data_IF_564442295372
#
_entry.id   IF_564442295372
#
_cell.length_a   1.000
_cell.length_b   1.000
_cell.length_c   1.000
_cell.angle_alpha   90.00
_cell.angle_beta   90.00
_cell.angle_gamma   90.00
#
_symmetry.space_group_name_H-M   'P 1'
#
loop_
_entity.id
_entity.type
_entity.pdbx_description
1 polymer ?
#
# COMPACT_ATOMS: atom_id res chain seq x y z
N UNK A 1 -21.13 -15.41 -12.58
CA UNK A 1 -21.15 -14.09 -11.85
C UNK A 1 -19.37 -13.34 -11.62
N UNK A 2 -19.25 -12.58 -12.05
CA UNK A 2 -17.98 -11.74 -11.69
C UNK A 2 -17.79 -11.56 -10.41
N UNK A 3 -17.23 -12.28 -8.99
CA UNK A 3 -17.23 -12.03 -7.91
C UNK A 3 -16.66 -10.80 -8.20
N UNK A 4 -16.93 -9.46 -6.61
CA UNK A 4 -16.17 -8.00 -6.87
C UNK A 4 -14.64 -8.52 -6.80
N UNK A 5 -14.32 -7.67 -7.17
CA UNK A 5 -12.14 -7.81 -7.23
C UNK A 5 -12.28 -7.72 -5.90
N UNK A 6 -11.39 -8.42 -4.88
CA UNK A 6 -10.71 -8.02 -4.00
C UNK A 6 -9.53 -7.32 -3.52
N UNK A 7 -9.44 -7.27 -2.28
CA UNK A 7 -8.21 -5.98 -1.98
C UNK A 7 -6.90 -6.97 -2.62
N UNK A 8 -6.59 -7.95 -2.68
CA UNK A 8 -5.36 -8.76 -3.12
C UNK A 8 -5.53 -8.79 -4.40
N UNK A 9 -6.14 -8.57 -5.22
CA UNK A 9 -6.12 -9.01 -6.36
C UNK A 9 -6.35 -7.64 -6.79
N UNK A 10 -6.81 -6.73 -6.94
CA UNK A 10 -6.49 -5.22 -6.71
C UNK A 10 -5.18 -4.76 -6.47
N UNK A 11 -4.61 -4.90 -5.42
CA UNK A 11 -3.15 -4.41 -5.15
C UNK A 11 -2.24 -5.78 -6.29
N UNK A 12 -2.15 -7.18 -6.50
CA UNK A 12 -1.57 -7.76 -7.06
C UNK A 12 -1.34 -7.24 -8.53
N UNK A 13 -2.29 -6.88 -9.21
CA UNK A 13 -2.72 -6.08 -11.03
C UNK A 13 -1.94 -4.58 -10.48
N UNK A 14 -1.69 -3.54 -9.92
CA UNK A 14 -1.58 -2.47 -9.45
C UNK A 14 0.06 -2.49 -9.59
N UNK A 15 0.78 -3.88 -8.73
CA UNK A 15 2.23 -3.81 -8.68
C UNK A 15 2.39 -4.41 -9.85
N UNK A 16 1.68 -5.67 -10.18
CA UNK A 16 1.71 -6.24 -11.83
C UNK A 16 2.51 -4.69 -12.65
N UNK A 17 1.26 -3.95 -13.08
CA UNK A 17 1.26 -2.81 -13.70
C UNK A 17 2.62 -1.50 -13.27
N UNK A 18 2.88 -1.64 -12.24
CA UNK A 18 4.30 -0.63 -11.80
C UNK A 18 5.27 -1.54 -12.35
N UNK A 19 5.36 -2.66 -12.03
CA UNK A 19 6.76 -3.65 -12.56
C UNK A 19 6.91 -3.67 -13.83
N UNK A 20 5.50 -3.07 -14.68
CA UNK A 20 6.06 -3.60 -16.06
C UNK A 20 6.26 -2.08 -16.26
N UNK A 21 5.62 -1.37 -16.35
CA UNK A 21 6.29 0.21 -16.11
C UNK A 21 7.20 0.60 -16.03
N UNK A 22 8.17 0.11 -15.11
CA UNK A 22 9.51 -0.01 -14.37
C UNK A 22 10.85 -0.59 -15.63
N UNK A 23 10.09 -1.58 -16.23
CA UNK A 23 10.45 -2.64 -16.80
C UNK A 23 10.58 -1.95 -18.33
N UNK A 24 9.52 -1.01 -18.77
CA UNK A 24 9.48 -0.32 -19.95
C UNK A 24 10.23 1.12 -20.22
N UNK A 25 11.06 1.27 -18.61
CA UNK A 25 11.05 2.53 -18.48
C UNK A 25 10.49 3.69 -18.32
N UNK A 26 9.06 3.66 -18.24
CA UNK A 26 8.27 4.57 -18.36
C UNK A 26 7.89 4.76 -16.78
N UNK A 27 8.63 5.85 -15.92
CA UNK A 27 8.61 6.24 -14.52
C UNK A 27 7.77 7.78 -14.69
N UNK A 28 6.70 7.20 -14.20
CA UNK A 28 5.39 8.93 -14.05
C UNK A 28 5.56 9.13 -12.53
N UNK A 29 6.89 9.72 -12.25
CA UNK A 29 7.25 10.55 -11.06
C UNK A 29 6.21 11.86 -10.85
N UNK A 30 5.13 12.29 -10.08
CA UNK A 30 4.50 13.72 -9.51
C UNK A 30 5.88 14.15 -9.76
N UNK A 31 5.47 15.59 -10.56
CA UNK A 31 6.95 16.58 -10.41
C UNK A 31 7.81 16.79 -9.36
N UNK A 32 8.60 16.12 -9.71
CA UNK A 32 10.01 16.83 -8.84
C UNK A 32 11.14 16.73 -9.84
N UNK A 33 11.13 18.30 -10.45
CA UNK A 33 11.99 18.24 -11.27
C UNK A 33 13.95 17.56 -10.72
N UNK A 34 14.05 16.45 -11.80
CA UNK A 34 15.54 15.97 -11.04
C UNK A 34 15.83 16.68 -12.13
N UNK A 35 17.23 17.25 -11.07
CA UNK A 35 18.51 18.08 -12.20
C UNK A 35 18.75 16.67 -13.50
N UNK A 36 18.57 17.75 -14.90
CA UNK A 36 19.47 16.74 -15.93
C UNK A 36 20.92 16.52 -15.71
N UNK A 37 21.60 16.59 -14.79
CA UNK A 37 23.13 16.19 -14.60
C UNK A 37 23.20 14.72 -14.70
N UNK A 38 23.68 14.45 -16.15
CA UNK A 38 24.77 13.09 -16.43
C UNK A 38 24.71 11.84 -15.74
N UNK A 39 24.12 10.82 -16.23
CA UNK A 39 24.70 9.51 -16.55
C UNK A 39 24.79 8.16 -15.21
N UNK A 40 24.35 8.52 -13.96
CA UNK A 40 23.88 7.46 -13.08
C UNK A 40 22.90 7.74 -11.91
N UNK A 41 21.84 8.94 -12.37
CA UNK A 41 20.67 8.38 -11.52
C UNK A 41 19.24 7.82 -11.88
N UNK A 42 19.51 7.21 -13.08
CA UNK A 42 18.78 6.04 -13.48
C UNK A 42 18.58 4.70 -13.10
N UNK A 43 20.07 4.42 -12.52
CA UNK A 43 19.97 3.47 -11.93
C UNK A 43 19.32 2.99 -11.03
N UNK A 44 19.80 4.08 -9.98
CA UNK A 44 18.95 4.51 -8.52
C UNK A 44 17.66 4.49 -8.02
N UNK A 45 17.06 5.10 -9.50
CA UNK A 45 15.36 5.33 -9.48
C UNK A 45 14.43 3.95 -9.61
N UNK A 46 15.01 3.60 -10.66
CA UNK A 46 14.56 2.17 -11.17
C UNK A 46 14.60 0.88 -10.16
N UNK A 47 15.85 0.93 -9.52
CA UNK A 47 16.19 -0.05 -8.55
C UNK A 47 15.58 -0.01 -7.44
N UNK A 48 15.36 1.42 -6.44
CA UNK A 48 14.39 1.62 -5.45
C UNK A 48 13.08 0.97 -6.30
N UNK A 49 12.51 1.62 -7.30
CA UNK A 49 10.82 1.45 -7.61
C UNK A 49 10.51 -0.23 -7.46
N UNK A 50 11.60 -1.13 -7.72
CA UNK A 50 11.81 -2.44 -7.82
C UNK A 50 11.71 -2.77 -6.16
N UNK A 51 12.66 -2.64 -6.01
CA UNK A 51 12.76 -2.72 -4.57
C UNK A 51 11.14 -2.54 -3.49
N UNK A 52 10.73 -1.42 -4.44
CA UNK A 52 9.47 -0.73 -3.55
C UNK A 52 8.06 -1.81 -3.53
N UNK A 53 8.06 -2.47 -5.20
CA UNK A 53 7.18 -3.59 -5.77
C UNK A 53 7.54 -4.83 -4.79
N UNK A 54 9.00 -5.26 -4.30
CA UNK A 54 9.32 -6.37 -3.78
C UNK A 54 8.86 -5.90 -2.33
N UNK A 55 9.13 -5.19 -1.42
CA UNK A 55 8.49 -4.85 -0.47
C UNK A 55 6.77 -5.16 -0.31
N UNK A 56 6.05 -4.28 -1.28
CA UNK A 56 4.46 -4.75 -1.79
C UNK A 56 4.12 -6.16 -1.90
N UNK A 57 5.11 -7.34 -2.47
CA UNK A 57 4.37 -8.28 -2.65
C UNK A 57 5.14 -9.09 -1.71
N UNK A 58 6.03 -8.63 -0.54
CA UNK A 58 6.68 -9.15 0.42
C UNK A 58 5.04 -8.95 1.84
N UNK A 59 4.79 -8.11 1.66
CA UNK A 59 3.15 -7.48 2.21
C UNK A 59 1.54 -8.52 1.86
N UNK A 60 1.52 -8.58 0.81
CA UNK A 60 0.70 -9.43 0.16
C UNK A 60 1.02 -11.18 0.75
N UNK A 61 2.04 -11.62 0.53
CA UNK A 61 2.82 -13.08 0.86
C UNK A 61 2.57 -13.31 2.39
N UNK A 62 3.05 -12.24 3.29
CA UNK A 62 2.77 -12.54 4.37
C UNK A 62 1.54 -12.17 4.74
N UNK A 63 0.31 -11.81 4.25
CA UNK A 63 -1.24 -11.77 4.58
C UNK A 63 -1.53 -13.38 4.30
N UNK A 64 -1.16 -13.72 2.91
CA UNK A 64 -1.66 -14.98 2.22
C UNK A 64 -1.17 -16.18 3.34
N UNK A 65 0.28 -16.16 3.81
CA UNK A 65 0.69 -17.10 5.08
C UNK A 65 -0.16 -17.25 6.18
N UNK A 66 -0.84 -15.96 6.78
CA UNK A 66 -1.75 -15.69 8.02
C UNK A 66 -3.21 -16.36 7.26
N UNK A 67 -3.69 -15.84 6.30
CA UNK A 67 -5.18 -16.70 5.60
C UNK A 67 -5.06 -17.69 5.61
N UNK A 68 -4.10 -18.45 5.30
CA UNK A 68 -3.60 -19.89 4.84
C UNK A 68 -3.78 -20.62 6.69
N UNK A 69 -3.08 -20.42 7.36
CA UNK A 69 -3.47 -20.55 8.68
C UNK A 69 -4.47 -20.62 9.24
N UNK A 70 -5.36 -19.40 8.94
CA UNK A 70 -6.50 -19.43 9.58
C UNK A 70 -7.86 -20.22 8.93
N UNK A 71 -7.57 -20.30 7.03
CA UNK A 71 -8.29 -20.49 6.69
C UNK A 71 -9.12 -19.55 5.94
N UNK A 72 -8.73 -18.61 5.76
CA UNK A 72 -9.12 -17.15 5.48
C UNK A 72 -9.31 -17.67 3.86
N UNK A 73 -10.01 -16.97 2.65
CA UNK A 73 -10.36 -17.00 1.65
C UNK A 73 -10.44 -15.12 1.42
N UNK A 74 -11.59 -14.96 1.94
CA UNK A 74 -11.34 -13.28 1.67
C UNK A 74 -10.58 -12.40 3.09
N UNK A 75 -9.75 -11.18 2.68
CA UNK A 75 -9.14 -10.73 3.70
C UNK A 75 -10.71 -9.77 4.50
N UNK A 76 -11.81 -9.48 3.46
CA UNK A 76 -13.06 -8.82 4.95
C UNK A 76 -13.09 -9.69 6.47
N UNK A 77 -12.83 -11.56 5.49
CA UNK A 77 -13.37 -12.20 7.17
C UNK A 77 -12.21 -12.29 8.14
N UNK A 78 -11.26 -11.67 8.24
CA UNK A 78 -10.27 -11.91 9.01
C UNK A 78 -10.91 -11.30 10.61
N UNK A 79 -10.47 -12.57 11.26
CA UNK A 79 -10.82 -12.29 13.06
C UNK A 79 -9.36 -12.69 13.74
N UNK A 80 -8.51 -13.48 13.47
CA UNK A 80 -7.20 -13.36 14.76
C UNK A 80 -6.62 -12.16 14.38
N UNK A 81 -6.25 -11.93 15.59
CA UNK A 81 -5.27 -10.38 15.80
C UNK A 81 -4.16 -10.28 14.58
N UNK A 82 -3.33 -11.84 14.40
CA UNK A 82 -2.63 -11.63 13.20
C UNK A 82 -2.97 -11.17 11.66
N UNK A 83 -4.16 -11.84 11.35
CA UNK A 83 -4.88 -11.88 9.99
C UNK A 83 -5.22 -10.04 10.28
N UNK A 84 -6.03 -9.83 11.14
CA UNK A 84 -6.36 -8.21 10.77
C UNK A 84 -4.78 -7.24 11.24
N UNK A 85 -4.22 -7.91 11.86
CA UNK A 85 -3.06 -6.79 11.39
C UNK A 85 -2.31 -6.97 9.87
N UNK A 86 -2.42 -7.72 9.37
CA UNK A 86 -2.10 -7.86 8.32
C UNK A 86 -2.75 -7.22 7.00
N UNK A 87 -4.30 -7.68 7.40
CA UNK A 87 -5.16 -7.41 6.32
C UNK A 87 -5.12 -5.23 6.62
N UNK A 88 -5.01 -4.74 7.44
CA UNK A 88 -4.66 -4.10 7.51
C UNK A 88 -3.35 -3.19 6.99
N UNK A 89 -2.40 -3.92 6.50
CA UNK A 89 -1.38 -3.46 5.96
C UNK A 89 -1.96 -3.37 4.46
N UNK A 90 -2.74 -4.20 3.89
CA UNK A 90 -3.26 -4.52 2.81
C UNK A 90 -4.15 -3.02 1.97
N UNK A 91 -5.31 -2.39 3.23
CA UNK A 91 -5.65 -1.70 3.64
C UNK A 91 -5.22 -0.13 3.13
N UNK A 92 -3.81 -0.18 3.87
CA UNK A 92 -2.89 0.88 4.40
C UNK A 92 -2.39 1.04 2.47
N UNK A 93 -2.21 -0.07 2.46
CA UNK A 93 -1.42 -0.10 0.68
C UNK A 93 -2.33 -0.02 -0.42
N UNK A 94 -3.38 0.00 -0.37
CA UNK A 94 -4.42 -0.22 -1.61
C UNK A 94 -5.24 1.36 -1.38
N UNK A 95 -4.89 2.13 0.00
CA UNK A 95 -5.04 3.92 -0.13
C UNK A 95 -3.91 4.65 -0.87
N UNK A 96 -2.98 3.63 -1.58
CA UNK A 96 -2.79 4.55 -2.18
C UNK A 96 -3.02 4.72 -3.85
N UNK A 97 -3.74 3.73 -4.06
CA UNK A 97 -4.73 3.85 -5.26
C UNK A 97 -6.11 4.69 -5.42
N UNK A 98 -6.26 5.33 -4.70
CA UNK A 98 -7.42 5.60 -4.21
C UNK A 98 -8.65 6.08 -4.92
N UNK A 99 -7.12 7.02 -6.31
CA UNK A 99 -7.43 7.45 -7.85
C UNK A 99 -7.89 6.58 -8.44
N UNK A 100 -7.75 5.24 -8.50
CA UNK A 100 -7.97 4.55 -9.60
C UNK A 100 -9.17 4.20 -9.44
N UNK A 101 -10.32 3.53 -11.07
CA UNK A 101 -11.14 3.72 -11.17
C UNK A 101 -11.92 2.20 -10.89
N UNK A 102 -10.89 1.37 -10.29
CA UNK A 102 -11.14 0.14 -9.70
C UNK A 102 -10.92 0.12 -8.42
N UNK A 103 -10.78 0.84 -7.64
CA UNK A 103 -10.79 1.53 -5.84
C UNK A 103 -12.23 1.07 -5.52
N UNK A 104 -12.31 0.48 -4.87
CA UNK A 104 -13.28 -0.06 -3.67
C UNK A 104 -13.12 0.82 -2.62
N UNK A 105 -13.92 2.21 -2.13
CA UNK A 105 -14.05 3.00 -1.03
C UNK A 105 -14.53 2.25 0.41
N UNK A 106 -14.32 0.89 0.03
CA UNK A 106 -14.87 -0.01 1.48
C UNK A 106 -13.32 -0.84 1.74
N UNK A 107 -12.30 -0.33 0.65
CA UNK A 107 -10.83 -0.94 1.37
C UNK A 107 -10.39 0.52 2.14
N UNK A 108 -10.84 1.39 2.07
CA UNK A 108 -9.96 2.43 3.25
C UNK A 108 -10.25 2.26 4.41
N UNK A 109 -9.20 2.48 5.48
CA UNK A 109 -9.49 1.94 6.86
C UNK A 109 -10.04 3.44 7.60
N UNK A 110 -11.17 3.18 8.42
CA UNK A 110 -11.88 4.24 8.85
C UNK A 110 -10.83 4.27 9.91
N UNK A 111 -9.91 5.09 9.29
CA UNK A 111 -8.69 5.40 10.08
C UNK A 111 -8.94 7.01 11.35
N UNK A 112 -8.37 6.38 12.69
CA UNK A 112 -9.08 7.58 14.13
C UNK A 112 -8.42 8.87 13.42
N UNK A 113 -9.43 9.66 12.63
CA UNK A 113 -8.68 11.07 12.67
C UNK A 113 -8.57 11.88 14.02
N UNK A 114 -9.02 11.48 15.17
CA UNK A 114 -8.65 11.68 16.55
C UNK A 114 -6.94 11.63 16.48
N UNK A 115 -5.76 12.40 16.15
CA UNK A 115 -4.75 12.93 16.52
C UNK A 115 -5.30 13.12 17.82
N UNK A 116 -4.40 13.20 18.87
CA UNK A 116 -4.92 13.05 20.89
C UNK A 116 -4.36 14.56 20.48
N UNK A 117 -4.98 15.36 20.67
CA UNK A 117 -4.45 17.03 20.29
C UNK A 117 -3.81 17.35 21.63
N UNK A 118 -2.34 17.42 21.31
CA UNK A 118 -1.32 17.60 22.34
C UNK A 118 -1.90 18.56 23.22
N UNK A 119 -1.80 17.96 24.51
CA UNK A 119 -2.31 18.35 25.84
C UNK A 119 -1.79 19.81 26.16
N UNK A 120 -2.30 20.32 25.88
CA UNK A 120 -2.14 22.74 25.95
C UNK A 120 -1.60 22.30 27.30
N UNK A 121 -0.37 22.63 27.66
CA UNK A 121 0.24 22.86 28.56
C UNK A 121 -0.94 23.52 29.71
N UNK A 122 -0.88 22.81 30.79
CA UNK A 122 -1.89 24.27 31.75
C UNK A 122 -0.58 24.68 32.27
N UNK A 123 -0.49 26.26 32.02
CA UNK A 123 0.03 26.97 33.15
C UNK A 123 -0.07 27.19 34.54
N UNK A 124 0.60 26.42 35.28
CA UNK A 124 0.49 26.78 36.94
C UNK A 124 0.41 28.33 36.84
N UNK A 125 -0.51 27.98 37.71
CA UNK A 125 -0.53 29.78 38.43
C UNK A 125 0.37 29.56 39.57
N UNK A 126 1.15 30.57 39.59
CA UNK A 126 1.77 31.16 40.47
C UNK A 126 1.00 31.83 41.61
#
# INVERSE_FOLDING_TARGET
MMGAMNIVEFLEARIAEEEAGIRAGSFVVGTTEIPEDGGEAKGSLGERMQEECAQKRAIIASWQEAADLEGIEDPGEAQGTVAIARRAMLTILAGSYREHPDYDPGWSPDLPTDVPGEAAGEPAKR
#
